data_IF_046043181229
#
_entry.id   IF_046043181229
#
_cell.length_a   1.000
_cell.length_b   1.000
_cell.length_c   1.000
_cell.angle_alpha   90.00
_cell.angle_beta   90.00
_cell.angle_gamma   90.00
#
_symmetry.space_group_name_H-M   'P 1'
#
loop_
_entity.id
_entity.type
_entity.pdbx_description
1 polymer ?
#
# COMPACT_ATOMS: atom_id res chain seq x y z
N UNK A 1 0.27 37.23 6.46
CA UNK A 1 0.96 36.27 6.97
C UNK A 1 0.58 34.70 6.89
N UNK A 2 0.57 34.23 6.13
CA UNK A 2 -0.15 33.05 5.75
C UNK A 2 0.71 32.29 6.49
N UNK A 3 -0.29 31.04 7.72
CA UNK A 3 0.87 29.75 8.25
C UNK A 3 0.05 28.77 7.36
N UNK A 4 1.39 28.36 6.32
CA UNK A 4 1.42 27.35 6.16
C UNK A 4 1.82 26.15 7.60
N UNK A 5 1.27 25.20 7.70
CA UNK A 5 1.73 24.20 8.75
C UNK A 5 3.54 23.63 8.35
N UNK A 6 4.17 23.62 9.00
CA UNK A 6 5.15 23.07 8.63
C UNK A 6 5.22 22.04 9.34
N UNK A 7 4.79 20.97 8.23
CA UNK A 7 4.94 19.38 8.02
C UNK A 7 6.15 19.02 7.75
N UNK A 8 6.65 18.52 8.97
CA UNK A 8 8.10 18.31 9.01
C UNK A 8 8.09 16.90 8.14
N UNK A 9 8.54 16.97 6.87
CA UNK A 9 9.03 15.52 5.88
C UNK A 9 8.92 14.22 6.35
N UNK A 10 9.70 14.22 7.86
CA UNK A 10 10.01 13.00 8.34
C UNK A 10 8.57 12.69 9.05
N UNK A 11 7.80 13.48 9.18
CA UNK A 11 6.61 13.20 10.22
C UNK A 11 5.35 12.88 9.12
N UNK A 12 5.49 13.16 7.87
CA UNK A 12 4.60 12.65 6.59
C UNK A 12 5.04 10.93 6.39
N UNK A 13 6.64 10.68 6.09
CA UNK A 13 7.04 9.63 5.93
C UNK A 13 6.62 8.66 6.97
N UNK A 14 6.94 9.05 8.25
CA UNK A 14 6.43 8.29 9.33
C UNK A 14 4.80 7.78 9.27
N UNK A 15 3.87 8.65 8.69
CA UNK A 15 2.67 8.54 9.22
C UNK A 15 2.30 7.83 7.76
N UNK A 16 2.88 7.74 6.59
CA UNK A 16 2.51 6.73 5.39
C UNK A 16 3.03 5.36 5.68
N UNK A 17 4.26 5.40 6.45
CA UNK A 17 4.73 3.88 6.93
C UNK A 17 3.80 3.43 8.11
N UNK A 18 3.40 4.01 8.79
CA UNK A 18 1.91 3.45 9.81
C UNK A 18 0.72 3.14 9.62
N UNK A 19 0.38 4.10 8.31
CA UNK A 19 -0.64 3.90 7.44
C UNK A 19 -0.40 2.42 6.64
N UNK A 20 0.67 2.22 5.30
CA UNK A 20 1.18 0.97 5.30
C UNK A 20 0.90 -0.23 6.00
N UNK A 21 1.60 0.05 7.16
CA UNK A 21 1.92 -1.37 7.98
C UNK A 21 0.42 -1.42 8.60
N UNK A 22 -0.57 -0.75 8.60
CA UNK A 22 -1.93 -0.86 9.37
C UNK A 22 -2.64 -1.44 8.33
N UNK A 23 -2.74 -0.96 7.05
CA UNK A 23 -3.49 -1.47 6.20
C UNK A 23 -3.12 -3.02 5.51
N UNK A 24 -1.73 -3.44 5.79
CA UNK A 24 -1.08 -4.81 5.81
C UNK A 24 -1.73 -5.92 6.57
N UNK A 25 -1.35 -5.48 7.86
CA UNK A 25 -1.98 -5.65 8.96
C UNK A 25 -3.27 -6.19 9.03
N UNK A 26 -4.40 -5.25 8.33
CA UNK A 26 -5.86 -5.44 8.58
C UNK A 26 -6.01 -6.94 7.33
N UNK A 27 -5.19 -6.10 6.07
CA UNK A 27 -5.50 -7.36 4.91
C UNK A 27 -5.39 -9.18 5.73
N UNK A 28 -3.89 -9.13 6.49
CA UNK A 28 -3.20 -10.29 7.09
C UNK A 28 -4.25 -10.92 8.39
N UNK A 29 -4.89 -9.84 8.80
CA UNK A 29 -5.98 -10.46 10.21
C UNK A 29 -7.63 -10.84 9.20
N UNK A 30 -7.72 -10.94 7.47
CA UNK A 30 -8.36 -11.48 7.35
C UNK A 30 -9.35 -10.80 6.59
N UNK A 31 -9.12 -9.63 6.29
CA UNK A 31 -9.66 -7.96 5.35
C UNK A 31 -9.80 -8.45 4.05
N UNK A 32 -9.30 -10.00 3.19
CA UNK A 32 -9.03 -10.11 1.91
C UNK A 32 -9.62 -9.39 1.21
N UNK A 33 -9.96 -8.24 0.91
CA UNK A 33 -10.45 -7.33 -0.25
C UNK A 33 -9.76 -7.10 -1.13
N UNK A 34 -10.43 -7.04 -2.50
CA UNK A 34 -9.25 -5.98 -3.55
C UNK A 34 -9.44 -4.44 -3.40
N UNK A 35 -10.28 -4.27 -2.45
CA UNK A 35 -9.73 -2.43 -2.13
C UNK A 35 -8.53 -2.14 -1.35
N UNK A 36 -8.92 -3.40 -0.70
CA UNK A 36 -7.87 -2.85 0.60
C UNK A 36 -6.31 -3.57 0.02
N UNK A 37 -6.31 -4.62 -0.89
CA UNK A 37 -4.84 -4.34 -1.74
C UNK A 37 -4.36 -3.60 -2.62
N UNK A 38 -5.31 -2.92 -3.17
CA UNK A 38 -4.99 -2.15 -3.84
C UNK A 38 -5.03 -0.55 -3.07
N UNK A 39 -5.50 -0.15 -1.97
CA UNK A 39 -5.17 0.91 -0.88
C UNK A 39 -3.38 0.65 -0.62
N UNK A 40 -3.22 -0.56 -0.25
CA UNK A 40 -1.50 -0.69 -0.05
C UNK A 40 -0.61 -0.50 -1.04
N UNK A 41 -1.06 -1.40 -2.48
CA UNK A 41 -0.12 -0.56 -3.79
C UNK A 41 -0.21 0.85 -3.67
N UNK A 42 -1.27 1.66 -3.75
CA UNK A 42 -1.46 2.76 -3.52
C UNK A 42 -0.25 4.06 -2.98
N UNK A 43 0.01 3.28 -1.32
CA UNK A 43 0.72 3.26 -0.42
C UNK A 43 1.76 3.23 -0.60
N UNK A 44 2.45 2.09 -1.05
CA UNK A 44 3.66 1.53 -1.45
C UNK A 44 4.25 2.89 -2.51
N UNK A 45 3.54 2.70 -3.89
CA UNK A 45 3.96 4.02 -4.63
C UNK A 45 4.05 5.59 -4.15
N UNK A 46 3.53 5.82 -3.37
CA UNK A 46 3.77 7.00 -2.10
C UNK A 46 5.01 6.77 -1.56
N UNK A 47 5.15 5.34 -1.28
CA UNK A 47 6.80 5.58 -0.07
C UNK A 47 8.05 5.58 -1.30
N UNK A 48 7.82 4.73 -2.61
CA UNK A 48 8.90 4.57 -3.41
C UNK A 48 9.01 5.95 -4.03
N UNK A 49 8.33 6.98 -4.10
CA UNK A 49 8.36 8.05 -5.03
C UNK A 49 8.95 9.82 -3.56
N UNK A 50 8.74 9.30 -2.33
CA UNK A 50 8.95 10.10 -1.71
C UNK A 50 10.42 10.39 -1.54
N UNK A 51 10.91 11.29 -1.47
CA UNK A 51 12.50 11.69 -1.25
C UNK A 51 13.01 11.56 -0.34
N UNK A 52 12.64 10.86 0.76
CA UNK A 52 12.88 10.82 2.04
C UNK A 52 13.57 8.84 2.20
N UNK A 53 12.64 8.27 1.54
CA UNK A 53 13.00 7.01 1.58
C UNK A 53 14.29 6.57 0.35
N UNK A 54 14.75 7.05 -0.48
CA UNK A 54 15.89 7.15 -0.78
C UNK A 54 17.56 7.01 0.24
N UNK A 55 17.12 7.95 0.87
CA UNK A 55 18.19 8.18 2.04
C UNK A 55 18.07 7.19 3.04
N UNK A 56 17.16 5.95 3.14
CA UNK A 56 17.15 4.94 4.19
C UNK A 56 17.54 3.79 3.61
N UNK A 57 17.77 3.26 2.05
CA UNK A 57 17.90 2.48 1.58
C UNK A 57 16.80 1.20 1.82
N UNK A 58 15.78 1.67 1.84
CA UNK A 58 14.39 0.83 2.52
C UNK A 58 13.25 0.46 0.95
N UNK A 59 14.00 0.97 -0.43
CA UNK A 59 13.82 1.65 -1.47
C UNK A 59 13.20 0.07 -1.99
N UNK A 60 14.02 -1.08 -2.39
CA UNK A 60 14.19 -2.45 -2.54
C UNK A 60 13.24 -2.88 -1.98
N UNK A 61 12.99 -2.39 -0.43
CA UNK A 61 12.03 -3.46 0.28
C UNK A 61 10.49 -3.19 0.02
N UNK A 62 10.35 -1.89 -0.41
CA UNK A 62 8.99 -1.15 -0.85
C UNK A 62 8.94 -1.83 -2.09
N UNK A 63 9.82 -1.67 -3.20
CA UNK A 63 9.51 -2.58 -4.28
C UNK A 63 9.16 -3.67 -4.71
N UNK A 64 9.80 -4.97 -3.45
CA UNK A 64 9.33 -5.91 -3.64
C UNK A 64 7.80 -6.50 -3.23
N UNK A 65 7.79 -5.65 -1.92
CA UNK A 65 6.15 -5.34 -1.49
C UNK A 65 5.46 -5.00 -2.61
N UNK A 66 5.39 -4.03 -3.08
CA UNK A 66 4.55 -3.44 -4.31
C UNK A 66 4.50 -4.28 -5.29
N UNK A 67 5.60 -5.20 -5.88
CA UNK A 67 5.63 -6.51 -6.86
C UNK A 67 4.61 -8.09 -5.85
N UNK A 68 4.90 -7.96 -5.16
CA UNK A 68 3.80 -9.01 -4.37
C UNK A 68 2.23 -8.33 -3.97
N UNK A 69 2.15 -7.23 -3.37
CA UNK A 69 0.72 -6.69 -3.68
C UNK A 69 0.38 -6.57 -4.58
N UNK A 70 0.58 -6.30 -6.16
CA UNK A 70 -0.05 -6.40 -7.26
C UNK A 70 -0.07 -8.17 -7.36
N UNK A 71 0.26 -9.01 -7.18
CA UNK A 71 -0.06 -10.09 -7.89
C UNK A 71 -0.93 -10.59 -6.66
N UNK A 72 -1.09 -10.45 -5.51
CA UNK A 72 -2.50 -10.76 -4.81
C UNK A 72 -3.73 -9.94 -5.24
N UNK A 73 -3.74 -8.62 -5.30
CA UNK A 73 -5.14 -8.14 -6.13
C UNK A 73 -5.09 -8.65 -7.79
N UNK A 74 -3.95 -9.17 -8.00
CA UNK A 74 -4.55 -10.18 -9.22
C UNK A 74 -5.20 -11.00 -9.21
N UNK A 75 -4.76 -11.90 -7.98
CA UNK A 75 -4.98 -13.12 -7.74
C UNK A 75 -6.42 -13.06 -6.94
N UNK A 76 -6.63 -11.92 -6.77
CA UNK A 76 -8.33 -11.59 -5.76
C UNK A 76 -9.30 -11.03 -6.79
N UNK A 77 -8.70 -10.77 -7.98
CA UNK A 77 -9.79 -9.87 -8.68
C UNK A 77 -10.22 -11.66 -9.91
N UNK A 78 -9.09 -12.30 -10.12
CA UNK A 78 -9.35 -13.53 -10.43
C UNK A 78 -10.25 -14.47 -9.94
N UNK A 79 -10.10 -14.78 -8.52
CA UNK A 79 -11.29 -15.41 -7.91
C UNK A 79 -12.16 -14.59 -7.75
N UNK A 80 -12.82 -13.30 -7.72
CA UNK A 80 -14.03 -12.66 -7.92
C UNK A 80 -14.64 -13.45 -9.09
N UNK A 81 -13.54 -13.42 -10.46
CA UNK A 81 -14.62 -13.93 -11.65
C UNK A 81 -14.76 -14.86 -11.34
N UNK A 82 -14.26 -15.88 -11.17
CA UNK A 82 -14.35 -17.28 -11.04
C UNK A 82 -15.63 -17.70 -9.82
N UNK A 83 -15.79 -16.97 -8.85
CA UNK A 83 -17.07 -16.97 -8.13
C UNK A 83 -18.71 -16.87 -8.73
N UNK A 84 -18.38 -15.65 -9.96
CA UNK A 84 -19.20 -15.31 -10.79
C UNK A 84 -20.28 -16.22 -11.75
N UNK A 85 -18.96 -17.31 -12.22
CA UNK A 85 -18.96 -17.93 -13.08
C UNK A 85 -20.11 -19.57 -12.65
N UNK A 86 -20.01 -19.83 -11.15
CA UNK A 86 -20.95 -20.79 -10.56
C UNK A 86 -22.03 -20.58 -10.23
N UNK A 87 -23.07 -20.00 -10.82
CA UNK A 87 -24.48 -19.39 -10.46
C UNK A 87 -25.28 -18.91 -12.25
N UNK A 88 -24.68 -19.65 -12.96
CA UNK A 88 -25.17 -19.81 -14.36
C UNK A 88 -25.36 -21.37 -15.11
#
# INVERSE_FOLDING_TARGET
MTHQPIQSRPAELNQLHASTCMSMTQFINGHHCPKLAYVIIQQLNRLLVHPDVEQTGSREMYQQLLEHWQQITVELLGRKSAKQLQFH
#
